data_IF_259185577300
#
_entry.id   IF_259185577300
#
_cell.length_a   1.000
_cell.length_b   1.000
_cell.length_c   1.000
_cell.angle_alpha   90.00
_cell.angle_beta   90.00
_cell.angle_gamma   90.00
#
_symmetry.space_group_name_H-M   'P 1'
#
loop_
_entity.id
_entity.type
_entity.pdbx_description
1 polymer ?
#
# COMPACT_ATOMS: atom_id res chain seq x y z
N UNK A 1 -4.90 23.27 16.49
CA UNK A 1 -5.83 21.46 16.97
C UNK A 1 -5.32 21.06 18.38
N UNK A 2 -6.42 21.02 18.98
CA UNK A 2 -6.97 20.69 20.07
C UNK A 2 -6.77 18.85 20.39
N UNK A 3 -5.98 18.37 20.48
CA UNK A 3 -5.93 16.69 20.72
C UNK A 3 -6.40 16.66 22.04
N UNK A 4 -7.28 15.89 22.45
CA UNK A 4 -7.76 15.69 23.77
C UNK A 4 -6.71 14.35 24.25
N UNK A 5 -6.37 14.27 25.12
CA UNK A 5 -5.59 13.46 25.74
C UNK A 5 -5.82 12.00 25.77
N UNK A 6 -7.52 11.91 25.12
CA UNK A 6 -7.92 10.84 25.14
C UNK A 6 -7.42 9.85 23.87
N UNK A 7 -7.53 10.78 22.75
CA UNK A 7 -7.58 10.57 21.05
C UNK A 7 -6.16 10.46 21.20
N UNK A 8 -5.22 11.07 21.87
CA UNK A 8 -3.56 10.77 21.92
C UNK A 8 -3.25 9.25 22.40
N UNK A 9 -3.75 9.19 23.51
CA UNK A 9 -3.71 7.79 23.82
C UNK A 9 -4.26 6.69 23.29
N UNK A 10 -4.97 6.73 22.48
CA UNK A 10 -5.91 5.49 21.46
C UNK A 10 -4.89 5.05 20.36
N UNK A 11 -4.46 6.63 19.78
CA UNK A 11 -3.44 6.45 18.55
C UNK A 11 -2.29 5.87 19.17
N UNK A 12 -1.69 5.76 20.28
CA UNK A 12 -0.26 5.50 20.40
C UNK A 12 -0.50 4.28 20.96
N UNK A 13 -1.14 3.36 21.04
CA UNK A 13 -1.99 2.03 21.35
C UNK A 13 -2.12 1.67 20.29
N UNK A 14 -2.14 1.85 19.06
CA UNK A 14 -2.66 1.92 17.75
C UNK A 14 -1.63 0.96 16.83
N UNK A 15 -1.66 -0.16 16.35
CA UNK A 15 -0.77 -0.71 15.82
C UNK A 15 -1.00 0.05 14.25
N UNK A 16 0.12 0.87 13.66
CA UNK A 16 -0.52 1.05 12.11
C UNK A 16 0.47 0.25 11.06
N UNK A 17 -0.30 0.15 10.07
CA UNK A 17 0.16 -0.82 8.85
C UNK A 17 0.34 0.17 7.79
N UNK A 18 1.15 0.35 6.75
CA UNK A 18 1.48 0.44 5.69
C UNK A 18 1.50 -0.66 4.70
N UNK A 19 0.46 -0.77 3.12
CA UNK A 19 0.97 -1.42 1.89
C UNK A 19 1.28 -0.99 1.15
N UNK A 20 2.89 -1.44 0.62
CA UNK A 20 2.87 -0.90 -0.59
C UNK A 20 3.06 -1.48 -1.44
N UNK A 21 3.36 -1.72 -2.90
CA UNK A 21 2.93 -1.88 -3.85
C UNK A 21 3.95 -2.96 -4.18
N UNK A 22 4.20 -3.92 -4.03
CA UNK A 22 5.13 -5.55 -4.54
C UNK A 22 5.11 -5.90 -6.03
N UNK A 23 4.24 -5.11 -6.38
CA UNK A 23 4.29 -5.54 -7.99
C UNK A 23 4.23 -7.10 -8.33
N UNK A 24 5.28 -7.20 -9.08
CA UNK A 24 5.99 -8.62 -9.43
C UNK A 24 6.28 -9.58 -8.48
N UNK A 25 6.57 -9.17 -7.31
CA UNK A 25 7.10 -9.43 -6.18
C UNK A 25 8.46 -8.81 -5.81
N UNK A 26 9.21 -8.41 -4.85
CA UNK A 26 10.56 -7.34 -4.64
C UNK A 26 11.49 -8.19 -5.21
N UNK A 27 11.61 -9.93 -5.34
CA UNK A 27 13.08 -10.40 -5.98
C UNK A 27 12.93 -9.98 -7.14
N UNK A 28 12.12 -9.63 -8.36
CA UNK A 28 11.62 -9.85 -9.56
C UNK A 28 12.59 -8.03 -9.86
N UNK A 29 12.53 -7.12 -8.95
CA UNK A 29 13.00 -5.71 -9.39
C UNK A 29 11.36 -4.90 -9.65
N UNK A 30 10.86 -5.36 -10.45
CA UNK A 30 9.43 -4.91 -10.47
C UNK A 30 8.62 -4.63 -9.98
N UNK A 31 8.85 -4.11 -8.63
CA UNK A 31 7.49 -2.95 -7.50
C UNK A 31 7.86 -1.87 -6.84
N UNK A 32 6.87 -1.29 -6.51
CA UNK A 32 7.00 0.08 -5.96
C UNK A 32 7.11 -0.15 -4.60
N UNK A 33 7.75 -0.32 -3.98
CA UNK A 33 8.22 -0.40 -2.48
C UNK A 33 9.44 -0.02 -1.56
N UNK A 34 9.36 1.60 -1.91
CA UNK A 34 10.67 2.22 -1.37
C UNK A 34 10.49 2.23 0.13
N UNK A 35 9.83 2.24 0.86
CA UNK A 35 9.99 1.58 2.51
C UNK A 35 10.69 0.42 2.60
N UNK A 36 10.50 -0.81 1.81
CA UNK A 36 10.81 -2.30 2.28
C UNK A 36 11.79 -2.30 1.23
N UNK A 37 11.88 -1.67 0.17
CA UNK A 37 13.60 -2.37 -0.85
C UNK A 37 14.29 -0.79 -1.26
N UNK A 38 13.85 0.33 -0.88
CA UNK A 38 14.34 1.85 -1.52
C UNK A 38 15.75 2.28 -0.70
N UNK A 39 16.05 2.89 -1.02
CA UNK A 39 17.38 3.70 -0.26
C UNK A 39 16.98 5.18 -0.17
N UNK A 40 17.38 5.63 1.13
CA UNK A 40 17.29 7.50 1.23
C UNK A 40 17.79 7.75 0.33
N UNK A 41 17.34 9.09 -0.16
CA UNK A 41 17.82 10.05 -1.41
C UNK A 41 17.09 11.16 -1.15
N UNK A 42 16.76 12.24 -2.37
CA UNK A 42 15.57 13.11 -2.61
C UNK A 42 15.02 12.99 -4.08
N UNK A 43 13.93 12.90 -4.51
CA UNK A 43 13.37 13.41 -5.33
C UNK A 43 12.22 14.42 -5.54
N UNK A 44 11.75 14.78 -6.20
CA UNK A 44 10.95 16.23 -6.27
C UNK A 44 11.20 17.30 -5.00
N UNK A 45 12.30 17.18 -4.59
CA UNK A 45 12.77 18.33 -3.63
C UNK A 45 12.68 17.54 -2.01
N UNK A 46 12.10 16.65 -1.99
CA UNK A 46 11.80 16.00 -0.80
C UNK A 46 12.98 14.80 -0.55
N UNK A 47 13.26 14.71 0.77
CA UNK A 47 14.64 13.41 1.27
C UNK A 47 13.69 12.53 1.99
N UNK A 48 13.84 11.21 1.18
CA UNK A 48 12.45 10.29 1.19
C UNK A 48 13.54 8.82 1.35
N UNK A 49 12.67 7.94 0.81
CA UNK A 49 13.38 6.49 0.36
C UNK A 49 12.75 6.58 -1.18
N UNK A 50 13.67 6.08 -1.64
CA UNK A 50 13.76 5.95 -3.29
C UNK A 50 13.72 4.59 -3.57
N UNK A 51 13.38 4.04 -5.06
CA UNK A 51 14.03 3.21 -5.65
C UNK A 51 15.00 3.80 -7.19
N UNK A 52 16.19 3.77 -6.57
CA UNK A 52 17.24 4.12 -7.13
C UNK A 52 18.46 2.83 -7.05
N UNK A 53 19.07 2.67 -8.30
CA UNK A 53 20.24 2.69 -8.12
C UNK A 53 21.70 2.65 -7.43
N UNK A 54 22.62 1.93 -7.76
CA UNK A 54 23.85 2.69 -6.86
C UNK A 54 24.45 3.63 -7.11
N UNK A 55 24.17 3.94 -8.54
CA UNK A 55 24.88 5.74 -8.86
C UNK A 55 23.94 6.68 -8.82
N UNK A 56 22.62 6.55 -7.58
CA UNK A 56 21.22 7.32 -6.95
C UNK A 56 20.62 7.87 -8.47
N UNK A 57 20.30 7.04 -9.61
CA UNK A 57 19.45 7.18 -10.46
C UNK A 57 18.11 6.64 -9.96
N UNK A 58 17.35 6.93 -10.43
CA UNK A 58 15.87 6.47 -9.95
C UNK A 58 15.68 5.20 -11.18
N UNK A 59 15.04 3.84 -10.04
CA UNK A 59 14.76 3.01 -11.23
C UNK A 59 13.12 2.85 -11.28
N UNK A 60 12.73 2.70 -12.45
CA UNK A 60 11.60 2.34 -13.22
C UNK A 60 10.97 1.45 -12.31
N UNK A 61 9.63 1.50 -11.96
CA UNK A 61 8.75 0.58 -11.21
C UNK A 61 7.50 0.07 -11.78
N UNK A 62 7.22 -1.00 -10.83
CA UNK A 62 5.88 -1.42 -11.37
C UNK A 62 4.79 -1.94 -10.54
N UNK A 63 3.55 -1.09 -10.85
CA UNK A 63 2.55 -1.65 -10.03
C UNK A 63 0.99 -1.67 -11.35
N UNK A 64 0.43 -2.75 -10.88
CA UNK A 64 -1.01 -2.59 -11.04
C UNK A 64 -1.61 -2.02 -11.29
N UNK A 65 -1.27 -0.75 -9.84
CA UNK A 65 -2.02 0.42 -9.28
C UNK A 65 -1.15 1.55 -10.10
N UNK A 66 -1.94 2.21 -10.72
CA UNK A 66 -1.26 3.47 -11.14
C UNK A 66 -0.59 4.59 -10.36
N UNK A 67 -1.87 4.47 -8.81
CA UNK A 67 -1.83 5.52 -7.59
C UNK A 67 -0.22 5.24 -7.00
N UNK A 68 0.09 3.69 -7.23
CA UNK A 68 1.10 3.38 -6.32
C UNK A 68 2.57 3.42 -7.53
N UNK A 69 2.29 3.41 -8.46
CA UNK A 69 3.75 3.12 -9.86
C UNK A 69 4.10 4.13 -9.51
N UNK A 70 5.21 4.59 -8.06
CA UNK A 70 5.93 5.58 -8.06
C UNK A 70 7.28 5.35 -7.29
N UNK A 71 8.39 6.01 -7.69
CA UNK A 71 9.44 5.08 -7.02
C UNK A 71 10.25 6.10 -5.83
N UNK A 72 9.18 6.50 -5.06
CA UNK A 72 9.37 7.55 -4.00
C UNK A 72 7.96 7.19 -3.03
N UNK A 73 8.24 7.97 -2.07
CA UNK A 73 6.86 7.83 -0.49
C UNK A 73 7.34 9.37 0.36
N UNK A 74 5.56 9.51 0.45
CA UNK A 74 5.92 10.71 0.98
C UNK A 74 6.69 10.79 2.59
N UNK A 75 7.38 12.12 2.58
CA UNK A 75 8.59 12.00 3.54
C UNK A 75 7.89 11.78 5.21
N UNK A 76 6.49 12.00 5.41
CA UNK A 76 5.65 11.90 6.58
C UNK A 76 6.29 10.08 7.10
N UNK A 77 5.74 9.22 5.46
CA UNK A 77 5.80 8.05 5.79
C UNK A 77 7.12 7.29 5.88
N UNK A 78 8.41 7.70 5.01
CA UNK A 78 9.40 7.63 5.78
C UNK A 78 9.79 8.27 6.87
N UNK A 79 9.71 9.24 7.75
CA UNK A 79 10.05 9.56 9.31
C UNK A 79 8.66 8.59 9.67
N UNK A 80 7.54 8.22 10.12
CA UNK A 80 6.75 6.83 10.62
C UNK A 80 7.52 5.79 10.78
N UNK A 81 8.53 5.35 9.49
CA UNK A 81 8.75 4.23 9.47
C UNK A 81 10.48 4.24 10.01
N UNK A 82 11.21 5.20 10.32
CA UNK A 82 12.46 5.26 10.87
C UNK A 82 12.49 5.34 12.24
N UNK A 83 11.06 6.39 12.76
CA UNK A 83 10.88 5.96 14.62
C UNK A 83 10.05 5.17 14.52
N UNK A 84 9.98 4.43 14.02
CA UNK A 84 9.16 2.66 14.16
C UNK A 84 7.50 3.08 15.03
N UNK A 85 7.18 4.43 14.04
CA UNK A 85 5.66 4.38 14.57
C UNK A 85 4.12 3.58 13.79
N UNK A 86 4.75 3.01 12.38
CA UNK A 86 4.11 2.24 11.48
C UNK A 86 5.03 1.11 10.85
N UNK A 87 4.58 0.27 10.62
CA UNK A 87 5.27 -0.92 10.11
C UNK A 87 4.33 -0.68 8.34
N UNK A 88 5.37 -0.90 7.12
CA UNK A 88 5.20 -1.33 6.00
C UNK A 88 5.39 -2.53 5.40
N UNK A 89 4.68 -3.20 5.27
CA UNK A 89 4.86 -4.50 4.31
C UNK A 89 4.11 -4.54 2.49
N UNK A 90 4.12 -5.54 2.39
CA UNK A 90 4.08 -5.12 0.55
C UNK A 90 2.70 -5.92 0.07
N UNK A 91 2.20 -5.95 -0.52
CA UNK A 91 1.28 -6.98 -1.30
C UNK A 91 1.43 -7.06 -3.10
N UNK A 92 1.80 -8.17 -3.70
CA UNK A 92 1.96 -7.98 -5.23
C UNK A 92 0.43 -7.74 -5.80
N UNK A 93 0.67 -7.62 -7.12
CA UNK A 93 -0.23 -7.29 -7.85
C UNK A 93 -2.13 -8.50 -7.98
N UNK A 94 -1.06 -9.80 -7.89
CA UNK A 94 -2.17 -10.69 -7.85
C UNK A 94 -2.71 -11.03 -6.35
N UNK A 95 -2.12 -10.53 -5.27
CA UNK A 95 -2.87 -10.14 -3.89
C UNK A 95 -3.69 -8.96 -4.07
N UNK A 96 -3.45 -8.24 -4.59
CA UNK A 96 -3.90 -6.68 -4.90
C UNK A 96 -5.56 -6.89 -5.82
N UNK A 97 -5.23 -7.67 -7.00
CA UNK A 97 -6.25 -7.96 -7.80
C UNK A 97 -7.35 -9.12 -7.28
N UNK A 98 -7.08 -9.92 -6.87
CA UNK A 98 -7.80 -10.62 -5.99
C UNK A 98 -8.53 -10.22 -4.61
N UNK A 99 -8.33 -8.91 -4.10
CA UNK A 99 -8.52 -8.73 -3.01
C UNK A 99 -9.78 -7.62 -3.48
N UNK A 100 -9.37 -6.92 -4.49
CA UNK A 100 -10.47 -6.27 -5.28
C UNK A 100 -11.90 -7.32 -5.92
N UNK A 101 -11.39 -7.92 -6.37
CA UNK A 101 -12.56 -9.12 -7.02
C UNK A 101 -13.33 -9.43 -5.57
N UNK A 102 -13.00 -9.69 -3.92
CA UNK A 102 -13.15 -10.00 -3.33
C UNK A 102 -13.87 -9.34 -2.72
N UNK A 103 -13.76 -7.97 -2.10
CA UNK A 103 -14.57 -7.52 -1.32
C UNK A 103 -15.73 -6.88 -2.66
N UNK A 104 -15.49 -6.01 -3.89
CA UNK A 104 -16.44 -6.14 -4.81
C UNK A 104 -17.43 -7.15 -4.95
N UNK A 105 -17.67 -8.74 -4.39
CA UNK A 105 -18.16 -9.69 -4.79
C UNK A 105 -19.02 -10.05 -3.38
N UNK A 106 -18.51 -9.34 -2.30
CA UNK A 106 -18.84 -10.09 -1.15
C UNK A 106 -19.56 -9.18 -0.20
N UNK A 107 -18.79 -7.86 -0.93
CA UNK A 107 -19.83 -6.23 -0.17
C UNK A 107 -20.13 -5.07 -1.14
N UNK A 108 -20.27 -5.71 -2.62
CA UNK A 108 -20.69 -5.15 -3.43
C UNK A 108 -20.32 -3.39 -3.56
N UNK A 109 -18.94 -3.25 -2.61
CA UNK A 109 -18.25 -2.20 -2.42
C UNK A 109 -16.88 -2.69 -3.92
N UNK A 110 -16.51 -1.66 -4.82
CA UNK A 110 -15.42 -1.61 -5.82
C UNK A 110 -14.51 -0.95 -5.66
N UNK A 111 -13.26 -1.37 -4.47
CA UNK A 111 -12.49 -0.17 -4.14
C UNK A 111 -11.55 0.35 -5.37
N UNK A 112 -11.05 1.30 -4.95
CA UNK A 112 -9.27 1.48 -5.86
C UNK A 112 -8.41 0.36 -5.92
N UNK A 113 -7.41 0.05 -6.80
CA UNK A 113 -6.41 -0.85 -6.80
C UNK A 113 -5.03 -0.09 -5.51
N UNK A 114 -5.14 0.71 -5.46
CA UNK A 114 -4.68 0.97 -4.35
C UNK A 114 -5.21 0.72 -2.96
N UNK A 115 -6.32 0.99 -2.86
CA UNK A 115 -7.20 0.48 -1.49
C UNK A 115 -7.15 -1.12 -1.46
N UNK A 116 -7.44 -1.88 -2.98
CA UNK A 116 -6.96 -3.16 -2.58
C UNK A 116 -5.90 -3.80 -1.77
N UNK A 117 -4.44 -3.44 -2.33
CA UNK A 117 -3.31 -3.68 -1.57
C UNK A 117 -3.19 -3.50 -0.35
N UNK A 118 -4.09 -2.83 0.67
CA UNK A 118 -4.33 -3.10 1.95
C UNK A 118 -5.40 -3.99 2.39
N UNK A 119 -6.06 -4.35 1.56
CA UNK A 119 -7.34 -5.17 1.96
C UNK A 119 -6.65 -6.43 1.70
N UNK A 120 -5.71 -6.72 0.37
CA UNK A 120 -4.68 -8.02 -0.01
C UNK A 120 -4.02 -8.14 2.03
N UNK A 121 -3.63 -7.23 2.47
CA UNK A 121 -2.59 -7.49 3.98
C UNK A 121 -3.73 -7.96 5.00
N UNK A 122 -4.83 -7.55 4.71
CA UNK A 122 -6.15 -8.14 6.12
C UNK A 122 -6.51 -8.87 6.16
N UNK A 123 -6.46 -9.42 4.35
CA UNK A 123 -6.54 -11.47 4.01
C UNK A 123 -5.53 -12.13 4.52
N UNK A 124 -4.35 -11.70 5.11
CA UNK A 124 -3.53 -12.24 6.07
C UNK A 124 -3.14 -12.07 7.24
N UNK A 125 -3.56 -11.05 7.58
CA UNK A 125 -3.61 -10.44 9.11
C UNK A 125 -4.58 -11.09 10.27
N UNK A 126 -6.06 -11.14 9.45
CA UNK A 126 -7.35 -11.22 10.23
C UNK A 126 -6.93 -12.56 10.82
N UNK A 127 -6.54 -13.21 9.96
CA UNK A 127 -6.59 -14.95 10.28
C UNK A 127 -5.93 -15.17 12.24
N UNK A 128 -4.56 -14.36 12.00
CA UNK A 128 -4.18 -14.29 12.60
C UNK A 128 -4.35 -13.34 14.44
N UNK A 129 -5.50 -12.85 14.29
CA UNK A 129 -5.90 -11.86 15.40
C UNK A 129 -7.00 -12.46 16.58
N UNK A 130 -7.30 -12.11 17.35
CA UNK A 130 -8.31 -12.42 18.54
C UNK A 130 -9.77 -12.33 18.03
N UNK A 131 -10.97 -12.73 18.14
CA UNK A 131 -11.88 -11.94 17.84
C UNK A 131 -12.37 -10.89 18.26
N UNK A 132 -11.84 -10.64 19.68
CA UNK A 132 -11.99 -9.42 20.12
C UNK A 132 -11.06 -7.66 19.40
N UNK A 133 -10.10 -8.22 18.38
CA UNK A 133 -9.35 -7.33 17.90
C UNK A 133 -10.42 -6.57 16.55
N UNK A 134 -9.29 -5.48 16.14
CA UNK A 134 -10.46 -4.56 15.30
C UNK A 134 -9.48 -3.77 14.46
N UNK A 135 -10.12 -4.45 13.26
CA UNK A 135 -9.49 -4.07 11.99
C UNK A 135 -9.82 -2.28 11.55
N UNK A 136 -9.16 -1.66 11.09
CA UNK A 136 -9.40 -0.17 10.80
C UNK A 136 -9.07 -0.06 9.47
N UNK A 137 -9.63 -0.25 8.15
CA UNK A 137 -9.14 -0.17 6.59
C UNK A 137 -9.47 1.21 5.89
N UNK A 138 -8.53 2.23 5.83
CA UNK A 138 -9.09 2.98 5.22
C UNK A 138 -9.17 2.67 3.35
N UNK A 139 -10.74 2.79 3.30
CA UNK A 139 -10.97 2.67 1.56
C UNK A 139 -11.23 3.94 0.76
N UNK A 140 -9.62 4.63 0.64
CA UNK A 140 -9.98 5.55 0.07
C UNK A 140 -10.04 6.05 -1.33
N UNK A 141 -10.41 5.24 -2.18
CA UNK A 141 -10.99 5.87 -3.43
C UNK A 141 -11.86 4.54 -3.89
N UNK A 142 -12.43 4.97 -5.60
CA UNK A 142 -13.28 4.01 -5.94
C UNK A 142 -12.91 3.04 -6.68
N UNK A 143 -13.03 2.24 -7.60
CA UNK A 143 -12.31 1.31 -8.31
C UNK A 143 -13.09 1.14 -9.79
N UNK A 144 -14.20 2.19 -9.77
CA UNK A 144 -14.60 2.58 -11.40
C UNK A 144 -13.71 3.25 -12.67
N UNK A 145 -12.58 3.80 -12.04
CA UNK A 145 -11.37 3.99 -12.62
C UNK A 145 -10.56 3.32 -12.88
N UNK A 146 -10.31 1.89 -12.16
CA UNK A 146 -9.27 0.78 -12.64
C UNK A 146 -10.07 -0.26 -13.31
N UNK A 147 -11.66 -0.15 -13.34
CA UNK A 147 -12.02 -1.68 -14.28
C UNK A 147 -11.92 -1.77 -15.60
N UNK A 148 -10.93 -1.15 -16.85
CA UNK A 148 -10.86 -1.22 -17.79
C UNK A 148 -9.18 -1.78 -17.35
N UNK A 149 -8.52 -1.55 -16.40
CA UNK A 149 -6.80 -2.30 -16.35
C UNK A 149 -7.30 -3.20 -15.90
N UNK A 150 -8.68 -3.72 -15.26
CA UNK A 150 -8.96 -5.33 -14.17
C UNK A 150 -9.60 -6.03 -15.35
N UNK A 151 -10.46 -5.18 -16.04
CA UNK A 151 -10.79 -6.43 -17.26
C UNK A 151 -9.90 -6.35 -18.07
N UNK A 152 -8.57 -5.96 -18.65
CA UNK A 152 -8.18 -5.87 -19.52
C UNK A 152 -6.82 -7.49 -19.13
N UNK A 153 -6.53 -7.33 -17.39
CA UNK A 153 -5.67 -8.07 -16.82
C UNK A 153 -6.67 -10.00 -16.97
N UNK A 154 -8.24 -9.62 -17.25
CA UNK A 154 -9.01 -10.73 -16.58
C UNK A 154 -9.02 -11.53 -18.07
N UNK A 155 -8.55 -10.34 -18.85
CA UNK A 155 -9.17 -11.01 -20.61
C UNK A 155 -10.84 -10.91 -20.90
N UNK A 156 -11.32 -9.70 -20.04
CA UNK A 156 -12.70 -9.33 -20.36
C UNK A 156 -12.86 -8.67 -21.57
N UNK A 157 -13.32 -8.16 -22.49
CA UNK A 157 -14.14 -7.51 -23.37
C UNK A 157 -15.20 -6.86 -22.63
N UNK A 158 -14.69 -5.52 -22.92
CA UNK A 158 -16.34 -4.59 -22.13
C UNK A 158 -16.73 -3.59 -22.75
#
# INVERSE_FOLDING_TARGET
>A
LSHSSAASDVYKRQRLVGVEAGGLGLSTGKHAAPLNDGKEGVLHGMRTYLMQDNNGQVIETHSVSAGLDYPGVGPEHAWLKDIGRAEYVTADDEQALDAFKELTRVEGIMPALETAHGLAHVKELAPTMNEDQIIVVNVSGRGDKDINTVASLEGIEL
#
